data_IF_569285366662
#
_entry.id   IF_569285366662
#
_cell.length_a   1.000
_cell.length_b   1.000
_cell.length_c   1.000
_cell.angle_alpha   90.00
_cell.angle_beta   90.00
_cell.angle_gamma   90.00
#
_symmetry.space_group_name_H-M   'P 1'
#
loop_
_entity.id
_entity.type
_entity.pdbx_description
1 polymer ?
#
# COMPACT_ATOMS: atom_id res chain seq x y z
N UNK A 1 -11.95 15.60 -8.24
CA UNK A 1 -10.10 16.33 -8.07
C UNK A 1 -9.46 15.24 -8.00
N UNK A 2 -8.20 16.00 -7.47
CA UNK A 2 -7.18 14.86 -6.48
C UNK A 2 -7.16 15.19 -5.12
N UNK A 3 -8.42 15.14 -4.33
CA UNK A 3 -8.56 15.69 -3.14
C UNK A 3 -7.73 14.49 -2.56
N UNK A 4 -6.73 14.30 -1.71
CA UNK A 4 -5.85 13.11 -1.18
C UNK A 4 -5.84 13.77 0.30
N UNK A 5 -6.04 13.07 1.51
CA UNK A 5 -6.29 13.40 2.71
C UNK A 5 -5.23 12.29 3.02
N UNK A 6 -4.12 12.90 4.44
CA UNK A 6 -3.71 12.12 5.10
C UNK A 6 -4.64 11.57 6.34
N UNK A 7 -4.12 9.90 5.55
CA UNK A 7 -5.53 8.49 6.48
C UNK A 7 -4.88 7.72 7.07
N UNK A 8 -5.07 7.22 8.43
CA UNK A 8 -4.65 6.31 9.17
C UNK A 8 -5.88 4.52 9.04
N UNK A 9 -5.46 3.73 7.82
CA UNK A 9 -5.67 2.73 7.62
C UNK A 9 -5.73 1.79 8.49
N UNK A 10 -6.84 1.39 9.00
CA UNK A 10 -7.17 0.08 10.25
C UNK A 10 -6.45 -1.14 9.67
N UNK A 11 -6.62 -1.81 8.19
CA UNK A 11 -6.02 -3.15 7.54
C UNK A 11 -4.69 -2.66 6.36
N UNK A 12 -3.87 -3.17 6.39
CA UNK A 12 -2.54 -2.82 5.07
C UNK A 12 -3.14 -2.68 4.06
N UNK A 13 -3.01 -1.47 3.34
CA UNK A 13 -3.65 -1.11 2.40
C UNK A 13 -2.18 -0.84 1.43
N UNK A 14 -2.34 -1.49 -0.14
CA UNK A 14 -1.66 -1.17 -0.92
C UNK A 14 -1.58 0.05 -2.09
N UNK A 15 -0.56 0.88 -2.38
CA UNK A 15 -0.66 1.77 -3.01
C UNK A 15 -1.05 1.58 -4.69
N UNK A 16 -2.37 2.12 -4.74
CA UNK A 16 -2.93 2.69 -6.41
C UNK A 16 -2.14 2.75 -7.05
N UNK A 17 -0.86 3.29 -7.14
CA UNK A 17 0.33 4.01 -8.22
C UNK A 17 1.24 2.76 -8.12
N UNK A 18 1.69 2.46 -7.05
CA UNK A 18 3.34 1.58 -7.63
C UNK A 18 2.86 0.28 -6.87
N UNK A 19 1.68 -0.38 -6.51
CA UNK A 19 1.41 -1.37 -5.89
C UNK A 19 1.85 -1.82 -4.79
N UNK A 20 2.47 -1.40 -3.84
CA UNK A 20 3.59 -1.86 -2.59
C UNK A 20 2.58 -1.11 -1.39
N UNK A 21 2.90 -2.19 -0.65
CA UNK A 21 2.03 -1.66 0.54
C UNK A 21 2.52 -0.47 1.24
N UNK A 22 1.65 0.19 1.95
CA UNK A 22 1.94 1.67 2.88
C UNK A 22 2.18 1.40 3.95
N UNK A 23 3.30 1.41 4.15
CA UNK A 23 4.01 1.30 5.66
C UNK A 23 4.07 1.99 6.63
N UNK A 24 4.00 1.77 7.55
CA UNK A 24 3.74 2.82 9.29
C UNK A 24 2.43 2.03 9.78
N UNK A 25 2.31 2.87 11.59
CA UNK A 25 1.45 2.42 12.16
C UNK A 25 0.20 3.19 12.13
N UNK A 26 0.56 4.56 11.94
CA UNK A 26 -0.47 5.83 11.76
C UNK A 26 0.20 6.22 10.66
N UNK A 27 -1.04 7.23 10.00
CA UNK A 27 -0.94 8.00 8.39
C UNK A 27 -0.03 7.37 7.41
N UNK A 28 -0.59 6.01 6.86
CA UNK A 28 0.53 5.19 6.39
C UNK A 28 0.41 5.70 4.85
N UNK A 29 -0.36 6.49 4.23
CA UNK A 29 -0.18 7.10 3.20
C UNK A 29 -1.79 8.33 3.24
N UNK A 30 -2.31 8.16 2.34
CA UNK A 30 -2.93 9.40 1.22
C UNK A 30 -4.47 8.90 1.10
N UNK A 31 -5.43 8.89 1.37
CA UNK A 31 -6.68 8.61 1.11
C UNK A 31 -7.91 9.62 0.11
N UNK A 32 -8.10 9.32 -0.92
CA UNK A 32 -8.96 10.09 -2.12
C UNK A 32 -10.33 9.94 -1.48
N UNK A 33 -11.38 10.90 -0.33
CA UNK A 33 -12.49 10.18 -0.41
C UNK A 33 -13.29 10.31 -1.70
N UNK A 34 -13.26 10.85 -2.89
CA UNK A 34 -14.07 10.37 -4.37
C UNK A 34 -14.31 8.81 -4.55
N UNK A 35 -12.86 8.21 -4.71
CA UNK A 35 -13.05 7.09 -4.83
C UNK A 35 -12.17 6.18 -4.44
N UNK A 36 -11.60 5.98 -3.09
CA UNK A 36 -11.18 5.44 -1.90
C UNK A 36 -9.84 4.33 -2.15
N UNK A 37 -9.30 5.20 -3.55
CA UNK A 37 -7.78 4.92 -3.70
C UNK A 37 -6.73 5.76 -2.34
N UNK A 38 -5.63 4.94 -2.50
CA UNK A 38 -4.67 5.19 -1.26
C UNK A 38 -3.81 4.95 -2.12
N UNK A 39 -2.63 6.14 -1.67
CA UNK A 39 -0.91 6.33 -2.38
C UNK A 39 -0.48 6.52 -1.38
N UNK A 40 0.76 6.82 -1.37
CA UNK A 40 2.00 6.73 -0.74
C UNK A 40 2.36 8.77 -0.92
N UNK A 41 2.76 9.56 0.32
CA UNK A 41 3.19 10.79 -0.28
C UNK A 41 3.95 10.94 -1.35
N UNK A 42 5.30 10.02 -1.97
CA UNK A 42 5.78 10.38 -3.14
C UNK A 42 5.02 9.87 -4.45
N UNK A 43 4.01 9.29 -4.27
CA UNK A 43 2.77 8.46 -4.92
C UNK A 43 1.76 9.73 -6.02
N UNK A 44 1.97 10.85 -5.18
CA UNK A 44 1.15 11.57 -5.40
C UNK A 44 1.43 12.46 -6.55
N UNK A 45 0.76 12.49 -7.29
CA UNK A 45 0.98 13.48 -8.86
C UNK A 45 1.17 12.21 -9.57
N UNK A 46 1.92 11.43 -9.46
CA UNK A 46 2.34 10.11 -10.42
C UNK A 46 0.97 9.13 -10.81
N UNK A 47 0.83 8.76 -12.45
CA UNK A 47 0.05 8.30 -12.81
C UNK A 47 -0.23 7.11 -12.56
N UNK A 48 -1.57 6.71 -12.56
CA UNK A 48 -1.57 5.13 -11.35
C UNK A 48 -0.72 4.08 -13.15
N UNK A 49 0.03 3.42 -12.44
CA UNK A 49 0.60 2.51 -12.94
C UNK A 49 -0.55 0.96 -12.63
N UNK A 50 -0.86 0.58 -14.12
CA UNK A 50 -1.54 -0.44 -13.51
C UNK A 50 -0.16 -1.63 -13.15
N UNK A 51 -0.38 -2.46 -11.93
CA UNK A 51 -0.15 -3.40 -11.66
C UNK A 51 0.60 -4.74 -12.65
N UNK A 52 1.44 -4.82 -13.38
CA UNK A 52 1.69 -5.89 -13.77
C UNK A 52 2.03 -6.52 -12.63
N UNK A 53 1.09 -7.77 -12.50
CA UNK A 53 0.60 -8.63 -11.46
C UNK A 53 1.73 -9.99 -11.35
N UNK A 54 3.32 -9.54 -10.38
CA UNK A 54 3.49 -10.38 -9.25
C UNK A 54 3.29 -10.40 -8.23
N UNK A 55 2.29 -10.76 -7.64
CA UNK A 55 1.36 -10.47 -6.28
C UNK A 55 2.03 -11.35 -5.78
N UNK A 56 2.98 -11.13 -4.67
CA UNK A 56 3.76 -12.26 -3.69
C UNK A 56 2.28 -11.71 -2.57
N UNK A 57 1.34 -12.65 -2.23
CA UNK A 57 0.39 -12.51 -1.26
C UNK A 57 1.08 -12.75 -0.14
N UNK A 58 0.83 -12.22 0.93
CA UNK A 58 1.43 -12.96 2.50
C UNK A 58 0.69 -14.10 2.64
N UNK A 59 0.91 -15.26 2.39
CA UNK A 59 -0.18 -16.45 2.94
C UNK A 59 -0.05 -16.27 4.93
N UNK A 60 -1.06 -16.36 5.42
CA UNK A 60 -1.81 -16.01 6.53
C UNK A 60 -1.25 -17.81 7.27
N UNK A 61 -0.58 -18.69 6.89
CA UNK A 61 0.24 -19.60 7.42
C UNK A 61 1.60 -19.56 7.22
N UNK A 62 2.03 -18.24 7.43
CA UNK A 62 3.37 -17.75 8.05
C UNK A 62 3.90 -17.88 9.34
N UNK A 63 3.86 -18.98 10.16
CA UNK A 63 3.78 -18.91 11.33
C UNK A 63 5.47 -18.55 12.18
N UNK A 64 6.37 -18.17 11.65
CA UNK A 64 7.61 -17.68 11.67
C UNK A 64 8.68 -19.06 11.55
N UNK A 65 7.81 -20.12 10.72
CA UNK A 65 9.08 -20.99 10.28
C UNK A 65 8.77 -21.41 8.64
N UNK A 66 9.85 -21.40 7.88
CA UNK A 66 11.51 -20.75 8.61
C UNK A 66 11.44 -19.32 8.48
N UNK A 67 12.86 -19.46 8.96
CA UNK A 67 13.30 -18.23 8.81
C UNK A 67 13.61 -17.35 8.03
N UNK A 68 13.05 -15.90 7.56
CA UNK A 68 13.26 -15.43 6.04
C UNK A 68 14.05 -15.52 5.92
N UNK A 69 15.23 -15.70 4.94
CA UNK A 69 16.78 -15.45 4.29
C UNK A 69 17.31 -14.14 4.66
N UNK A 70 18.39 -14.21 5.74
CA UNK A 70 18.56 -12.70 6.25
C UNK A 70 19.45 -11.98 4.81
N UNK A 71 19.41 -10.68 4.37
CA UNK A 71 19.72 -10.06 3.20
C UNK A 71 21.60 -9.92 3.90
#
# INVERSE_FOLDING_TARGET
GRNLVMFTFEKPRECDVCGKLLRGIFYQGYLCPENQKAVHKECIGKPFMQPNVTQVTAEKTYRGHPVPPSS
#
